data_IF_345555830424
#
_entry.id   IF_345555830424
#
_cell.length_a   1.000
_cell.length_b   1.000
_cell.length_c   1.000
_cell.angle_alpha   90.00
_cell.angle_beta   90.00
_cell.angle_gamma   90.00
#
_symmetry.space_group_name_H-M   'P 1'
#
loop_
_entity.id
_entity.type
_entity.pdbx_description
1 polymer ?
#
# COMPACT_ATOMS: atom_id res chain seq x y z
N UNK A 1 11.61 23.02 7.69
CA UNK A 1 11.57 21.21 8.21
C UNK A 1 10.22 21.99 8.66
N UNK A 2 9.63 20.93 7.95
CA UNK A 2 7.92 20.90 8.45
C UNK A 2 7.85 19.32 8.47
N UNK A 3 7.00 18.83 9.65
CA UNK A 3 6.86 17.29 9.70
C UNK A 3 5.66 16.97 8.79
N UNK A 4 6.09 16.37 7.81
CA UNK A 4 5.32 15.71 6.60
C UNK A 4 5.13 14.21 6.76
N UNK A 5 3.85 14.02 6.32
CA UNK A 5 2.84 12.73 7.01
C UNK A 5 2.07 12.32 4.99
N UNK A 6 2.47 11.56 4.44
CA UNK A 6 1.99 10.84 3.07
C UNK A 6 1.07 9.69 3.76
N UNK A 7 0.07 9.71 3.52
CA UNK A 7 -0.65 8.47 3.00
C UNK A 7 -1.54 8.25 1.70
N UNK A 8 -1.09 6.85 1.83
CA UNK A 8 -1.75 6.33 0.31
C UNK A 8 -2.35 5.34 1.00
N UNK A 9 -3.76 5.46 0.08
CA UNK A 9 -4.65 4.48 0.23
C UNK A 9 -4.81 3.49 -1.60
N UNK A 10 -4.54 2.57 -1.28
CA UNK A 10 -4.41 1.42 -2.61
C UNK A 10 -5.12 0.82 -3.00
N UNK A 11 -6.09 0.04 -3.82
CA UNK A 11 -6.97 -0.70 -4.07
C UNK A 11 -5.87 -1.67 -4.76
N UNK A 12 -6.68 -2.94 -4.16
CA UNK A 12 -6.11 -4.62 -5.00
C UNK A 12 -7.28 -5.52 -5.26
N UNK A 13 -6.64 -5.71 -6.80
CA UNK A 13 -7.59 -7.02 -6.66
C UNK A 13 -7.22 -7.91 -7.09
N UNK A 14 -7.80 -9.29 -6.35
CA UNK A 14 -6.93 -10.83 -6.38
C UNK A 14 -8.23 -11.77 -7.14
N UNK A 15 -8.75 -11.56 -8.32
CA UNK A 15 -9.33 -12.25 -8.83
C UNK A 15 -9.08 -13.76 -9.14
N UNK A 16 -7.74 -14.29 -8.99
CA UNK A 16 -7.08 -15.64 -9.09
C UNK A 16 -7.75 -16.55 -7.40
N UNK A 17 -7.87 -15.48 -6.21
CA UNK A 17 -7.28 -15.94 -4.81
C UNK A 17 -9.33 -16.53 -4.66
N UNK A 18 -9.41 -17.16 -4.26
CA UNK A 18 -11.02 -18.37 -3.66
C UNK A 18 -11.14 -17.86 -2.59
N UNK A 19 -10.33 -17.38 -1.36
CA UNK A 19 -10.73 -17.35 -0.30
C UNK A 19 -10.06 -16.36 0.97
N UNK A 20 -10.50 -16.14 1.71
CA UNK A 20 -9.87 -15.03 2.64
C UNK A 20 -8.83 -15.80 2.75
N UNK A 21 -8.66 -16.76 3.42
CA UNK A 21 -7.13 -17.39 3.57
C UNK A 21 -6.02 -17.15 2.57
N UNK A 22 -6.32 -17.28 1.37
CA UNK A 22 -5.80 -16.84 0.11
C UNK A 22 -5.01 -15.78 0.09
N UNK A 23 -5.94 -14.80 0.43
CA UNK A 23 -5.53 -13.43 0.40
C UNK A 23 -5.26 -12.95 1.34
N UNK A 24 -4.93 -12.86 2.60
CA UNK A 24 -4.06 -13.00 3.51
C UNK A 24 -2.76 -13.13 3.17
N UNK A 25 -2.87 -14.59 2.85
CA UNK A 25 -1.25 -15.07 1.67
C UNK A 25 -0.89 -14.28 1.13
N UNK A 26 -1.84 -13.61 -0.31
CA UNK A 26 -0.97 -12.79 -0.91
C UNK A 26 -1.07 -11.52 -0.30
N UNK A 27 -1.47 -10.75 0.86
CA UNK A 27 -1.21 -9.21 1.71
C UNK A 27 -0.43 -9.85 2.46
N UNK A 28 0.04 -10.85 3.13
CA UNK A 28 1.02 -10.83 3.58
C UNK A 28 2.37 -10.96 3.03
N UNK A 29 2.58 -11.74 2.08
CA UNK A 29 3.63 -11.10 1.10
C UNK A 29 3.97 -9.88 0.41
N UNK A 30 3.08 -9.16 0.05
CA UNK A 30 2.95 -7.83 -0.01
C UNK A 30 3.34 -6.90 0.75
N UNK A 31 2.94 -6.88 1.90
CA UNK A 31 3.06 -6.24 3.14
C UNK A 31 4.76 -6.44 3.73
N UNK A 32 5.38 -7.29 4.05
CA UNK A 32 6.36 -8.08 4.31
C UNK A 32 7.42 -7.38 3.47
N UNK A 33 6.84 -7.18 2.02
CA UNK A 33 8.19 -7.20 0.71
C UNK A 33 8.11 -5.13 0.97
N UNK A 34 7.24 -4.93 0.92
CA UNK A 34 6.72 -3.16 0.98
C UNK A 34 7.52 -2.58 2.18
N UNK A 35 7.62 -3.50 3.69
CA UNK A 35 8.30 -2.94 4.45
C UNK A 35 9.61 -3.78 4.77
N UNK A 36 9.78 -4.35 4.21
CA UNK A 36 11.50 -4.37 4.13
C UNK A 36 12.40 -3.61 3.08
N UNK A 37 11.39 -2.86 2.30
CA UNK A 37 11.98 -2.13 0.98
C UNK A 37 12.30 -1.20 1.55
N UNK A 38 11.05 -0.25 1.93
CA UNK A 38 10.62 1.12 2.20
C UNK A 38 10.69 1.42 3.82
N UNK A 39 11.06 2.47 3.90
CA UNK A 39 10.87 3.12 5.24
C UNK A 39 9.31 3.44 5.44
N UNK A 40 7.97 3.04 5.67
CA UNK A 40 6.39 3.46 5.93
C UNK A 40 6.14 2.03 6.71
N UNK A 41 5.24 2.44 6.76
CA UNK A 41 3.89 1.49 7.64
C UNK A 41 2.96 1.00 6.68
N UNK A 42 2.33 -0.11 6.59
CA UNK A 42 1.23 -0.75 5.57
C UNK A 42 0.20 -1.70 6.47
N UNK A 43 -0.95 -1.42 5.87
CA UNK A 43 -1.67 -2.33 6.59
C UNK A 43 -3.12 -2.51 5.82
N UNK A 44 -3.97 -3.43 5.97
CA UNK A 44 -4.65 -3.72 5.19
C UNK A 44 -5.83 -2.92 6.03
N UNK A 45 -6.37 -1.81 5.68
CA UNK A 45 -7.57 -1.09 5.86
C UNK A 45 -9.44 -1.49 5.77
N UNK A 46 -9.39 -1.62 4.73
CA UNK A 46 -10.94 -1.94 4.24
C UNK A 46 -11.00 -3.17 3.21
N UNK A 47 -12.26 -3.42 3.00
CA UNK A 47 -12.75 -4.82 2.25
C UNK A 47 -12.31 -6.24 2.96
N UNK A 48 -12.28 -6.36 4.25
CA UNK A 48 -11.52 -7.47 4.59
C UNK A 48 -12.68 -8.39 4.68
N UNK A 49 -14.29 -8.58 4.66
CA UNK A 49 -14.82 -9.45 3.88
C UNK A 49 -15.01 -10.10 2.64
N UNK A 50 -14.27 -9.60 1.15
CA UNK A 50 -14.08 -9.78 0.27
C UNK A 50 -12.85 -10.43 -0.18
N UNK A 51 -12.74 -11.57 -0.86
CA UNK A 51 -11.42 -12.60 -0.53
C UNK A 51 -10.68 -12.23 -2.43
N UNK A 52 -11.44 -11.10 -3.53
CA UNK A 52 -11.40 -10.91 -4.58
C UNK A 52 -10.72 -9.41 -4.33
N UNK A 53 -10.80 -8.57 -3.44
CA UNK A 53 -10.25 -7.00 -3.39
C UNK A 53 -9.94 -7.14 -1.72
N UNK A 54 -8.98 -5.74 -1.63
CA UNK A 54 -8.32 -5.46 -0.57
C UNK A 54 -8.06 -4.13 -1.14
N UNK A 55 -7.93 -3.02 0.50
CA UNK A 55 -7.21 -2.01 0.28
C UNK A 55 -6.15 -1.88 1.40
N UNK A 56 -5.08 -1.48 1.39
CA UNK A 56 -4.19 -1.46 1.46
C UNK A 56 -4.27 0.14 2.22
N UNK A 57 -3.54 0.68 3.63
CA UNK A 57 -3.53 1.73 3.73
C UNK A 57 -2.08 1.93 4.30
N UNK A 58 -1.43 2.93 3.59
CA UNK A 58 0.26 2.60 3.65
C UNK A 58 1.40 4.35 4.17
N UNK A 59 1.59 4.74 4.84
CA UNK A 59 2.21 5.71 5.79
C UNK A 59 3.61 6.28 5.67
N UNK A 60 4.19 6.99 5.28
CA UNK A 60 5.06 7.25 5.13
C UNK A 60 5.51 8.78 6.16
N UNK A 61 6.32 9.04 7.01
CA UNK A 61 6.94 10.64 7.82
C UNK A 61 8.28 10.86 6.63
N UNK A 62 8.13 12.15 6.65
CA UNK A 62 9.56 12.68 6.22
C UNK A 62 9.63 14.05 6.30
N UNK A 63 10.57 15.19 5.96
CA UNK A 63 10.87 16.32 6.43
C UNK A 63 10.80 17.17 4.85
N UNK A 64 9.96 16.68 3.91
CA UNK A 64 9.96 17.53 2.67
C UNK A 64 8.39 16.56 1.77
N UNK A 65 7.66 16.82 1.13
CA UNK A 65 6.41 16.61 0.92
C UNK A 65 7.02 15.73 -0.57
N UNK A 66 8.05 16.37 -1.64
CA UNK A 66 7.84 15.67 -2.72
C UNK A 66 8.89 14.58 -2.44
N UNK A 67 9.55 14.53 -1.55
CA UNK A 67 10.44 13.09 -0.92
C UNK A 67 9.10 12.05 -1.10
N UNK A 68 8.28 12.56 0.19
CA UNK A 68 7.88 11.68 0.76
C UNK A 68 6.43 10.95 -0.42
N UNK A 69 5.91 12.37 -1.37
CA UNK A 69 5.47 11.67 -2.28
C UNK A 69 5.97 10.54 -3.37
N UNK A 70 7.34 11.02 -3.94
CA UNK A 70 7.95 10.42 -4.70
C UNK A 70 8.12 8.60 -4.06
N UNK A 71 8.54 8.82 -2.80
CA UNK A 71 8.27 7.33 -2.36
C UNK A 71 7.25 6.75 -2.18
N UNK A 72 6.02 7.38 -2.06
CA UNK A 72 4.57 6.49 -2.30
C UNK A 72 4.88 6.05 -3.10
N UNK A 73 4.77 6.59 -4.12
CA UNK A 73 4.54 6.48 -5.87
C UNK A 73 5.43 5.56 -6.09
N UNK A 74 6.41 4.89 -5.89
CA UNK A 74 7.93 3.95 -6.01
C UNK A 74 6.88 2.65 -5.17
N UNK A 75 6.82 2.97 -3.80
CA UNK A 75 5.94 1.58 -3.36
C UNK A 75 4.63 1.07 -4.29
N UNK A 76 3.90 2.15 -5.03
CA UNK A 76 3.05 1.66 -5.75
C UNK A 76 3.26 1.06 -6.94
N UNK A 77 4.38 1.48 -7.80
CA UNK A 77 5.22 0.98 -8.64
C UNK A 77 5.37 -0.55 -8.43
N UNK A 78 6.06 -0.62 -7.03
CA UNK A 78 6.61 -1.81 -6.09
C UNK A 78 5.76 -2.65 -6.23
N UNK A 79 4.81 -2.42 -5.61
CA UNK A 79 4.01 -3.59 -5.53
C UNK A 79 3.03 -4.09 -6.59
N UNK A 80 3.14 -3.26 -7.91
CA UNK A 80 2.49 -3.37 -9.37
C UNK A 80 3.29 -4.50 -9.78
N UNK A 81 4.83 -4.31 -9.60
CA UNK A 81 5.91 -4.99 -9.65
C UNK A 81 6.03 -6.50 -9.43
N UNK A 82 5.62 -6.51 -8.24
CA UNK A 82 5.53 -8.03 -7.90
C UNK A 82 4.61 -8.92 -8.43
N UNK A 83 3.15 -9.02 -9.23
CA UNK A 83 2.51 -9.06 -9.71
C UNK A 83 1.63 -10.19 -9.17
N UNK A 84 1.70 -10.01 -8.03
CA UNK A 84 0.62 -10.79 -6.85
C UNK A 84 -0.93 -10.53 -6.62
N UNK A 85 -0.74 -9.37 -7.05
CA UNK A 85 -2.29 -8.58 -6.89
C UNK A 85 -2.63 -7.44 -8.19
N UNK A 86 -3.81 -7.40 -8.87
CA UNK A 86 -3.61 -6.38 -10.03
C UNK A 86 -4.18 -4.65 -8.93
N UNK A 87 -3.17 -3.78 -9.35
CA UNK A 87 -3.49 -2.48 -8.75
C UNK A 87 -4.60 -1.89 -9.30
N UNK A 88 -5.36 -1.06 -8.56
CA UNK A 88 -6.53 -0.50 -8.74
C UNK A 88 -6.29 0.83 -8.42
N UNK A 89 -7.66 1.59 -7.82
CA UNK A 89 -7.07 2.95 -7.61
C UNK A 89 -6.10 3.58 -6.32
N UNK A 90 -5.67 4.36 -6.55
CA UNK A 90 -4.84 4.70 -5.78
C UNK A 90 -5.40 6.03 -5.28
N UNK A 91 -4.82 6.57 -4.09
CA UNK A 91 -5.66 7.81 -3.45
C UNK A 91 -4.19 8.43 -2.52
N UNK A 92 -3.82 9.75 -2.33
CA UNK A 92 -2.45 9.91 -1.98
C UNK A 92 -3.23 11.12 -1.46
N UNK A 93 -2.51 11.10 0.09
CA UNK A 93 -2.73 12.97 1.20
C UNK A 93 -1.38 13.14 1.44
N UNK A 94 -1.14 14.24 1.26
CA UNK A 94 -0.04 15.08 2.24
C UNK A 94 -0.61 15.76 3.10
N UNK A 95 0.00 15.67 4.40
CA UNK A 95 -0.20 16.33 5.53
C UNK A 95 1.10 17.35 5.76
N UNK A 96 0.79 18.38 6.23
CA UNK A 96 1.73 19.18 6.79
C UNK A 96 1.60 19.26 8.20
N UNK A 97 2.73 19.06 9.19
CA UNK A 97 2.17 19.28 10.75
C UNK A 97 2.83 20.37 11.05
#
# INVERSE_FOLDING_TARGET
MALVVGILKLTLFLPENHSLKGKRGVLNRIKSRVANTFNVSVAECDAHDLWQRAVLGISRVGNEAGEVDSALRQVVQFIDSLQLAEVGDEEIEILHV
#
